data_IF_162334054372
#
_entry.id   IF_162334054372
#
_cell.length_a   1.000
_cell.length_b   1.000
_cell.length_c   1.000
_cell.angle_alpha   90.00
_cell.angle_beta   90.00
_cell.angle_gamma   90.00
#
_symmetry.space_group_name_H-M   'P 1'
#
loop_
_entity.id
_entity.type
_entity.pdbx_description
1 polymer ?
#
# COMPACT_ATOMS: atom_id res chain seq x y z
N UNK A 1 27.59 -29.38 25.33
CA UNK A 1 27.49 -27.58 25.04
C UNK A 1 26.04 -27.47 23.69
N UNK A 2 25.02 -26.85 24.44
CA UNK A 2 24.13 -26.45 23.72
C UNK A 2 24.70 -25.35 22.24
N UNK A 3 24.45 -25.35 20.98
CA UNK A 3 24.76 -25.08 19.98
C UNK A 3 23.65 -24.15 19.75
N UNK A 4 24.43 -22.61 20.01
CA UNK A 4 23.58 -21.28 19.67
C UNK A 4 23.19 -20.77 18.57
N UNK A 5 22.64 -20.14 17.74
CA UNK A 5 23.01 -19.84 16.80
C UNK A 5 22.68 -18.24 16.71
N UNK A 6 24.04 -17.51 16.25
CA UNK A 6 23.70 -16.09 16.04
C UNK A 6 22.82 -15.49 15.99
N UNK A 7 22.04 -14.55 16.62
CA UNK A 7 21.25 -13.82 16.59
C UNK A 7 21.05 -12.70 14.58
N UNK A 8 22.50 -12.24 15.08
CA UNK A 8 22.63 -11.17 13.83
C UNK A 8 22.79 -11.76 12.52
N UNK A 9 24.10 -12.69 12.72
CA UNK A 9 23.97 -14.24 11.09
C UNK A 9 23.29 -14.89 10.97
N UNK A 10 22.71 -15.84 12.25
CA UNK A 10 22.53 -16.92 11.81
C UNK A 10 23.28 -17.83 11.76
N UNK A 11 24.76 -17.93 12.09
CA UNK A 11 25.62 -18.89 12.22
C UNK A 11 25.87 -19.33 13.36
N UNK A 12 26.15 -20.99 13.34
CA UNK A 12 26.24 -21.43 14.93
C UNK A 12 27.07 -21.11 15.43
N UNK A 13 27.43 -20.76 16.78
CA UNK A 13 28.15 -20.29 17.86
C UNK A 13 28.32 -20.90 18.40
N UNK A 14 29.82 -21.41 19.51
CA UNK A 14 30.39 -21.97 20.50
C UNK A 14 30.70 -20.83 21.64
N UNK A 15 31.13 -19.77 21.16
CA UNK A 15 31.73 -19.00 21.86
C UNK A 15 30.92 -17.91 22.08
N UNK A 16 31.08 -17.10 22.86
CA UNK A 16 30.18 -15.39 23.26
C UNK A 16 30.35 -14.62 22.10
N UNK A 17 31.57 -14.64 21.24
CA UNK A 17 31.63 -14.18 19.64
C UNK A 17 31.43 -15.20 18.71
N UNK A 18 30.85 -14.35 18.07
CA UNK A 18 30.35 -15.42 16.63
C UNK A 18 31.74 -15.26 15.75
N UNK A 19 32.38 -16.13 15.06
CA UNK A 19 33.54 -16.44 14.14
C UNK A 19 33.25 -15.66 13.02
N UNK A 20 31.89 -15.57 12.44
CA UNK A 20 31.15 -14.86 10.99
C UNK A 20 31.20 -13.70 10.86
N UNK A 21 30.75 -12.88 12.46
CA UNK A 21 30.15 -11.54 12.40
C UNK A 21 31.07 -11.00 13.52
N UNK A 22 31.36 -11.89 14.15
CA UNK A 22 32.50 -10.80 14.90
C UNK A 22 31.97 -10.34 16.23
N UNK A 23 30.49 -10.43 16.33
CA UNK A 23 29.52 -9.53 17.74
C UNK A 23 29.74 -10.65 18.69
N UNK A 24 29.48 -10.23 19.81
CA UNK A 24 29.00 -10.63 21.21
C UNK A 24 27.62 -10.95 20.98
N UNK A 25 26.47 -11.98 21.86
CA UNK A 25 25.44 -11.73 21.84
C UNK A 25 24.49 -10.60 21.96
N UNK A 26 25.06 -9.82 23.25
CA UNK A 26 24.21 -8.84 23.24
C UNK A 26 24.29 -7.31 22.09
N UNK A 27 25.58 -7.64 21.73
CA UNK A 27 25.93 -6.49 20.53
C UNK A 27 24.81 -7.39 19.54
N UNK A 28 25.26 -8.58 19.39
CA UNK A 28 24.51 -9.36 17.77
C UNK A 28 22.55 -9.15 18.18
N UNK A 29 22.23 -8.94 19.53
CA UNK A 29 20.71 -8.68 19.87
C UNK A 29 20.44 -7.69 19.01
N UNK A 30 21.41 -6.06 19.59
CA UNK A 30 21.43 -4.47 19.62
C UNK A 30 21.17 -4.72 18.41
N UNK A 31 21.96 -5.11 17.28
CA UNK A 31 21.77 -4.69 16.13
C UNK A 31 20.80 -5.52 15.02
N UNK A 32 20.08 -6.54 15.69
CA UNK A 32 19.03 -6.92 14.76
C UNK A 32 18.08 -6.09 15.49
N UNK A 33 17.89 -5.89 16.88
CA UNK A 33 16.98 -5.16 17.09
C UNK A 33 16.87 -3.33 16.20
N UNK A 34 17.72 -3.18 16.14
CA UNK A 34 18.03 -1.63 15.33
C UNK A 34 17.91 -2.07 14.10
N UNK A 35 18.05 -2.86 13.11
CA UNK A 35 17.66 -3.66 12.05
C UNK A 35 16.18 -3.48 11.48
N UNK A 36 15.94 -4.35 12.58
CA UNK A 36 14.24 -4.37 12.50
C UNK A 36 13.25 -3.33 12.73
N UNK A 37 13.81 -2.28 13.61
CA UNK A 37 13.16 -0.98 13.81
C UNK A 37 13.36 -0.13 12.65
N UNK A 38 14.39 0.15 11.72
CA UNK A 38 14.88 0.89 10.59
C UNK A 38 13.60 0.21 9.84
N UNK A 39 13.80 -0.22 9.50
CA UNK A 39 12.91 -1.23 8.44
C UNK A 39 11.24 -1.15 8.58
N UNK A 40 10.92 -1.17 9.97
CA UNK A 40 9.83 -1.24 10.41
C UNK A 40 9.69 0.38 10.34
N UNK A 41 10.53 1.68 10.49
CA UNK A 41 9.99 2.39 10.19
C UNK A 41 10.02 3.25 8.94
N UNK A 42 10.85 2.38 8.02
CA UNK A 42 10.69 2.45 6.49
C UNK A 42 9.49 2.13 6.24
N UNK A 43 8.73 0.82 6.42
CA UNK A 43 7.52 0.58 6.41
C UNK A 43 6.39 1.62 6.77
N UNK A 44 6.37 1.95 8.03
CA UNK A 44 5.50 2.57 8.63
C UNK A 44 5.12 4.15 7.33
N UNK A 45 6.70 4.39 7.23
CA UNK A 45 6.75 5.68 6.19
C UNK A 45 6.16 5.40 5.19
N UNK A 46 6.11 4.10 4.38
CA UNK A 46 5.76 4.03 3.01
C UNK A 46 3.84 4.14 3.29
N UNK A 47 3.66 3.38 4.30
CA UNK A 47 2.41 2.95 4.62
C UNK A 47 1.45 4.67 4.89
N UNK A 48 2.01 5.67 5.47
CA UNK A 48 1.73 7.05 5.92
C UNK A 48 1.87 7.78 3.92
N UNK A 49 2.81 7.20 3.49
CA UNK A 49 3.03 8.11 1.83
C UNK A 49 1.71 7.77 1.21
N UNK A 50 1.69 6.20 1.24
CA UNK A 50 0.51 5.53 0.13
C UNK A 50 -0.55 6.31 0.71
N UNK A 51 -0.84 6.37 2.16
CA UNK A 51 -2.97 7.05 2.76
C UNK A 51 -2.62 8.75 2.11
N UNK A 52 -1.58 9.57 2.33
CA UNK A 52 -1.79 11.04 1.75
C UNK A 52 -1.79 10.63 -0.15
N UNK A 53 -1.17 9.98 -0.62
CA UNK A 53 -1.19 9.50 -2.46
C UNK A 53 -2.74 9.30 -2.63
N UNK A 54 -3.32 8.36 -1.63
CA UNK A 54 -4.46 7.55 -1.87
C UNK A 54 -5.53 8.79 -1.51
N UNK A 55 -4.97 9.49 -0.56
CA UNK A 55 -5.71 10.73 -0.31
C UNK A 55 -6.21 11.60 -1.21
N UNK A 56 -5.26 11.96 -1.97
CA UNK A 56 -4.71 13.22 -2.63
C UNK A 56 -5.65 12.56 -4.10
N UNK A 57 -5.42 11.53 -4.48
CA UNK A 57 -5.76 10.54 -6.37
C UNK A 57 -6.34 9.73 -5.72
N UNK A 58 -7.79 9.57 -5.11
CA UNK A 58 -8.78 8.29 -4.45
C UNK A 58 -9.22 7.80 -5.70
N UNK A 59 -8.56 6.84 -5.86
CA UNK A 59 -9.25 5.55 -6.89
C UNK A 59 -10.68 5.10 -6.70
N UNK A 60 -11.37 5.48 -8.06
CA UNK A 60 -13.15 5.16 -8.08
C UNK A 60 -13.21 3.53 -7.77
N UNK A 61 -12.20 2.72 -8.08
CA UNK A 61 -12.11 1.59 -8.21
C UNK A 61 -10.73 0.57 -7.65
N UNK A 62 -10.74 -0.01 -6.55
CA UNK A 62 -9.70 -0.56 -6.14
C UNK A 62 -9.43 -2.11 -6.34
N UNK A 63 -10.17 -2.62 -7.18
CA UNK A 63 -10.59 -4.45 -7.56
C UNK A 63 -9.03 -4.64 -8.78
N UNK A 64 -9.48 -3.72 -9.73
CA UNK A 64 -7.91 -4.06 -11.10
C UNK A 64 -6.95 -3.45 -9.86
N UNK A 65 -6.92 -2.98 -9.02
CA UNK A 65 -5.40 -3.31 -7.90
C UNK A 65 -5.16 -3.69 -7.48
N UNK A 66 -6.37 -4.60 -6.75
CA UNK A 66 -5.84 -5.77 -5.74
C UNK A 66 -5.17 -7.14 -6.73
N UNK A 67 -5.90 -6.77 -8.04
CA UNK A 67 -5.18 -8.08 -9.20
C UNK A 67 -3.16 -7.47 -8.86
N UNK A 68 -3.08 -6.46 -9.45
CA UNK A 68 -1.90 -5.66 -9.64
C UNK A 68 -0.89 -6.04 -8.56
N UNK A 69 -1.49 -5.34 -7.28
CA UNK A 69 -0.86 -5.81 -6.41
C UNK A 69 -0.32 -6.70 -5.82
N UNK A 70 -1.16 -7.94 -6.10
CA UNK A 70 -0.56 -9.77 -6.03
C UNK A 70 0.69 -9.56 -7.05
N UNK A 71 0.36 -9.54 -7.63
CA UNK A 71 1.39 -9.43 -8.71
C UNK A 71 2.73 -8.97 -8.27
N UNK A 72 2.62 -7.57 -7.90
CA UNK A 72 3.35 -7.34 -7.71
C UNK A 72 4.61 -7.73 -5.93
N UNK A 73 3.41 -8.25 -5.34
CA UNK A 73 3.79 -8.99 -3.94
C UNK A 73 4.90 -9.77 -4.25
N UNK A 74 4.25 -11.08 -5.14
CA UNK A 74 4.98 -12.14 -5.41
C UNK A 74 6.16 -11.31 -6.02
N UNK A 75 6.46 -10.54 -7.10
CA UNK A 75 7.72 -9.66 -8.13
C UNK A 75 8.49 -9.73 -6.88
N UNK A 76 8.35 -9.24 -5.29
CA UNK A 76 9.20 -8.30 -4.89
C UNK A 76 9.23 -9.24 -3.62
N UNK A 77 8.58 -10.58 -3.66
CA UNK A 77 8.96 -11.65 -2.75
C UNK A 77 10.27 -12.38 -3.13
N UNK A 78 10.02 -12.63 -4.68
CA UNK A 78 10.94 -13.24 -5.83
C UNK A 78 12.37 -12.95 -5.42
N UNK A 79 11.64 -11.36 -5.73
CA UNK A 79 13.35 -10.59 -5.84
C UNK A 79 13.89 -10.56 -4.52
N UNK A 80 13.48 -10.20 -3.39
CA UNK A 80 14.12 -10.68 -1.78
C UNK A 80 14.76 -12.07 -2.12
N UNK A 81 13.73 -13.05 -2.25
CA UNK A 81 14.40 -14.39 -1.81
C UNK A 81 15.67 -14.61 -2.68
N UNK A 82 15.89 -13.95 -4.37
CA UNK A 82 16.80 -14.19 -5.15
C UNK A 82 18.33 -13.35 -4.37
N UNK A 83 18.02 -11.64 -4.01
CA UNK A 83 19.19 -11.37 -3.51
C UNK A 83 19.31 -12.14 -1.99
N UNK A 84 18.32 -12.67 -1.59
CA UNK A 84 19.43 -13.35 -0.05
C UNK A 84 19.86 -14.54 -0.53
N UNK A 85 19.31 -15.31 -1.38
CA UNK A 85 19.94 -16.41 -2.34
C UNK A 85 21.48 -16.16 -2.70
N UNK A 86 21.58 -14.99 -2.82
CA UNK A 86 23.02 -14.41 -3.76
C UNK A 86 23.79 -13.60 -2.53
N UNK A 87 23.19 -13.30 -1.95
CA UNK A 87 24.13 -12.86 -0.62
C UNK A 87 24.36 -13.48 0.61
N UNK A 88 23.39 -14.64 0.70
CA UNK A 88 23.48 -14.98 2.26
C UNK A 88 23.48 -16.57 1.96
N UNK A 89 24.13 -17.71 0.71
CA UNK A 89 24.47 -18.62 0.35
C UNK A 89 24.60 -19.54 2.00
N UNK A 90 24.70 -19.01 2.77
CA UNK A 90 25.50 -19.92 3.95
C UNK A 90 24.70 -19.49 5.47
N UNK A 91 23.32 -19.46 5.33
CA UNK A 91 22.52 -19.19 6.61
C UNK A 91 20.77 -19.32 5.58
N UNK A 92 20.68 -20.14 6.40
CA UNK A 92 19.06 -20.71 6.48
C UNK A 92 17.81 -19.56 7.21
N UNK A 93 17.87 -18.76 6.04
CA UNK A 93 16.43 -17.82 6.95
C UNK A 93 15.72 -18.17 6.61
N UNK A 94 14.82 -18.01 8.18
CA UNK A 94 13.23 -18.58 8.18
C UNK A 94 12.52 -17.51 7.12
N UNK A 95 11.32 -18.87 6.73
CA UNK A 95 10.78 -17.97 5.47
C UNK A 95 9.63 -17.18 6.21
N UNK A 96 9.53 -16.87 7.08
CA UNK A 96 8.77 -15.77 7.91
C UNK A 96 9.66 -14.24 7.83
N UNK A 97 10.72 -14.23 7.36
CA UNK A 97 11.69 -13.16 7.65
C UNK A 97 11.80 -12.44 5.52
N UNK A 98 11.44 -13.82 5.41
CA UNK A 98 11.83 -13.59 3.59
C UNK A 98 10.23 -12.79 3.43
N UNK A 99 9.34 -12.92 3.65
CA UNK A 99 7.95 -12.65 3.55
C UNK A 99 7.67 -10.90 4.05
N UNK A 100 8.64 -11.27 5.81
CA UNK A 100 8.45 -9.72 6.32
C UNK A 100 9.50 -8.46 4.91
N UNK A 101 10.58 -9.07 4.40
CA UNK A 101 11.54 -8.46 3.41
C UNK A 101 10.53 -8.11 2.40
N UNK A 102 9.99 -8.97 1.78
CA UNK A 102 8.97 -9.17 0.49
C UNK A 102 7.81 -7.84 0.63
N UNK A 103 7.33 -7.65 1.81
CA UNK A 103 6.12 -6.82 2.38
C UNK A 103 7.03 -5.10 2.59
N UNK A 104 8.14 -4.88 2.82
CA UNK A 104 8.66 -3.83 2.97
C UNK A 104 8.65 -2.58 2.25
N UNK A 105 8.88 -3.32 1.14
CA UNK A 105 8.86 -1.98 0.13
C UNK A 105 7.24 -1.74 -1.34
N UNK A 106 6.26 -2.68 -0.49
CA UNK A 106 4.89 -2.27 -1.12
C UNK A 106 4.30 -1.43 -0.88
N UNK A 107 4.25 -0.56 0.55
CA UNK A 107 3.52 0.59 0.49
C UNK A 107 4.38 2.18 -0.35
N UNK A 108 5.74 1.58 -0.23
CA UNK A 108 5.89 2.53 -1.43
C UNK A 108 6.15 2.90 -2.62
N UNK A 109 5.56 1.51 -3.67
CA UNK A 109 5.35 0.97 -4.35
C UNK A 109 3.85 1.54 -5.11
N UNK A 110 2.85 1.23 -4.22
CA UNK A 110 1.87 1.78 -4.11
C UNK A 110 1.54 2.81 -3.86
N UNK A 111 2.55 3.68 -3.26
CA UNK A 111 2.67 5.07 -3.05
C UNK A 111 2.57 5.89 -4.60
N UNK A 112 3.71 5.32 -5.29
CA UNK A 112 4.85 5.70 -6.20
C UNK A 112 3.57 5.59 -7.79
N UNK A 113 2.96 4.55 -7.32
CA UNK A 113 1.53 4.05 -8.72
C UNK A 113 0.32 5.34 -8.17
N UNK A 114 0.00 5.65 -7.50
CA UNK A 114 -1.17 6.20 -7.27
C UNK A 114 -0.95 7.71 -7.27
N UNK A 115 0.68 8.33 -6.88
CA UNK A 115 1.17 9.40 -7.23
C UNK A 115 1.50 9.59 -8.97
N UNK A 116 2.14 8.44 -9.47
CA UNK A 116 2.34 8.44 -10.63
C UNK A 116 1.04 8.40 -11.73
N UNK A 117 -0.13 7.82 -11.59
CA UNK A 117 -1.31 7.74 -12.19
C UNK A 117 -1.94 9.08 -12.68
N UNK A 118 -1.97 9.62 -11.28
CA UNK A 118 -2.74 11.06 -10.92
C UNK A 118 -1.79 12.34 -11.54
N UNK A 119 -0.56 12.23 -10.81
CA UNK A 119 0.51 13.36 -10.79
C UNK A 119 0.34 13.66 -12.97
N UNK A 120 0.60 12.60 -13.63
CA UNK A 120 1.37 12.42 -14.81
C UNK A 120 0.63 12.01 -15.59
N UNK A 121 -1.26 12.00 -14.80
CA UNK A 121 -1.88 12.12 -16.19
C UNK A 121 -1.97 13.58 -16.58
N UNK A 122 -2.86 13.48 -18.05
CA UNK A 122 -2.99 14.59 -19.43
C UNK A 122 -4.06 14.35 -20.05
N UNK A 123 -4.96 13.15 -19.67
CA UNK A 123 -6.14 13.18 -20.71
C UNK A 123 -6.81 14.06 -19.94
N UNK A 124 -8.05 14.61 -20.62
CA UNK A 124 -9.12 15.83 -20.59
C UNK A 124 -9.82 15.25 -19.72
N UNK A 125 -10.24 15.96 -18.46
CA UNK A 125 -11.33 15.65 -17.01
C UNK A 125 -12.48 14.95 -18.10
N UNK A 126 -13.24 13.93 -17.54
CA UNK A 126 -14.48 13.46 -17.73
C UNK A 126 -15.35 13.89 -16.75
N UNK A 127 -16.39 14.39 -16.90
CA UNK A 127 -17.51 14.59 -16.57
C UNK A 127 -19.23 13.91 -16.24
N UNK A 128 -19.29 12.80 -15.06
CA UNK A 128 -20.08 12.11 -15.70
C UNK A 128 -21.47 12.61 -14.60
N UNK A 129 -22.50 12.69 -15.19
CA UNK A 129 -23.83 12.85 -14.24
C UNK A 129 -24.25 12.01 -13.82
N UNK A 130 -24.53 11.88 -12.25
CA UNK A 130 -24.91 10.68 -11.58
C UNK A 130 -26.22 11.17 -10.51
N UNK A 131 -26.84 10.43 -10.16
CA UNK A 131 -28.44 10.60 -8.74
C UNK A 131 -27.55 9.39 -7.49
N UNK A 132 -27.43 10.32 -6.83
CA UNK A 132 -27.23 9.76 -4.97
C UNK A 132 -28.59 9.22 -4.99
N UNK A 133 -27.78 7.53 -4.58
CA UNK A 133 -29.00 6.80 -4.22
C UNK A 133 -28.44 6.22 -2.36
N UNK A 134 -27.71 6.49 -1.79
CA UNK A 134 -27.07 6.40 -0.94
C UNK A 134 -25.72 6.95 -0.42
N UNK A 135 -25.40 6.69 1.19
CA UNK A 135 -23.78 7.46 1.53
C UNK A 135 -23.21 5.98 2.09
N UNK A 136 -22.37 6.32 1.81
CA UNK A 136 -21.76 4.89 2.94
C UNK A 136 -20.68 5.59 3.81
N UNK A 137 -20.51 5.34 4.72
CA UNK A 137 -19.47 5.85 5.60
C UNK A 137 -18.60 4.62 6.09
N UNK A 138 -17.34 4.57 6.75
CA UNK A 138 -16.32 4.10 7.63
C UNK A 138 -15.65 4.43 8.37
N UNK A 139 -15.88 4.23 9.79
CA UNK A 139 -15.46 4.70 10.78
C UNK A 139 -13.96 4.19 11.11
N UNK A 140 -13.32 4.30 11.68
CA UNK A 140 -11.74 4.07 12.48
C UNK A 140 -10.57 5.28 11.87
N UNK A 141 -9.26 4.29 11.91
CA UNK A 141 -8.04 6.05 11.95
C UNK A 141 -7.77 6.13 10.54
N UNK A 142 -8.57 5.37 9.93
CA UNK A 142 -8.97 5.98 8.04
C UNK A 142 -10.45 5.97 8.05
N UNK A 143 -10.87 6.85 8.27
CA UNK A 143 -12.36 7.30 7.88
C UNK A 143 -12.20 7.53 6.19
N UNK A 144 -13.35 6.30 5.62
CA UNK A 144 -13.70 6.34 4.15
C UNK A 144 -15.42 7.51 4.07
N UNK A 145 -15.07 8.31 3.16
CA UNK A 145 -16.92 8.48 2.96
C UNK A 145 -16.88 8.24 1.51
N UNK A 146 -17.99 8.05 1.39
CA UNK A 146 -18.45 7.60 -0.08
C UNK A 146 -20.05 7.89 -0.28
N UNK A 147 -20.30 8.82 -1.74
CA UNK A 147 -21.61 8.63 -1.68
C UNK A 147 -21.61 7.36 -3.28
N UNK A 148 -23.09 6.76 -2.87
CA UNK A 148 -23.04 5.70 -3.86
C UNK A 148 -24.28 6.28 -4.82
N UNK A 149 -23.80 6.26 -5.83
CA UNK A 149 -24.60 7.00 -7.20
C UNK A 149 -24.82 6.23 -7.75
N UNK A 150 -25.67 6.20 -8.64
CA UNK A 150 -26.55 5.89 -10.06
C UNK A 150 -25.00 5.33 -10.49
N UNK A 151 -24.51 4.14 -11.55
CA UNK A 151 -23.65 3.96 -12.47
C UNK A 151 -23.94 4.86 -13.99
N UNK A 152 -23.11 5.79 -14.36
CA UNK A 152 -22.77 5.95 -15.65
C UNK A 152 -22.35 5.10 -16.46
N UNK A 153 -21.91 3.92 -15.80
CA UNK A 153 -20.98 2.02 -16.44
C UNK A 153 -21.66 1.21 -17.15
N UNK A 154 -21.52 0.93 -18.13
CA UNK A 154 -22.32 0.17 -18.90
C UNK A 154 -22.17 -1.23 -18.12
N UNK A 155 -23.11 -2.64 -17.31
CA UNK A 155 -23.05 -3.91 -16.55
C UNK A 155 -23.18 -3.20 -15.11
N UNK A 156 -23.15 -2.05 -14.88
CA UNK A 156 -22.97 -1.88 -13.19
C UNK A 156 -24.27 -0.92 -13.15
N UNK A 157 -24.52 -1.15 -11.62
CA UNK A 157 -25.84 -0.46 -11.09
C UNK A 157 -25.56 0.63 -10.46
N UNK A 158 -24.74 0.79 -9.43
CA UNK A 158 -24.33 2.12 -8.70
C UNK A 158 -22.26 1.74 -8.83
N UNK A 159 -21.98 2.98 -8.55
CA UNK A 159 -20.88 3.64 -8.27
C UNK A 159 -20.72 3.99 -6.74
N UNK A 160 -19.27 3.96 -6.46
CA UNK A 160 -19.14 4.14 -4.83
C UNK A 160 -17.81 5.76 -4.99
N UNK A 161 -18.08 6.56 -5.27
CA UNK A 161 -17.68 8.05 -5.34
C UNK A 161 -16.74 8.14 -3.99
N UNK A 162 -15.76 8.26 -4.01
CA UNK A 162 -14.94 8.69 -2.82
C UNK A 162 -15.04 10.43 -2.37
N UNK A 163 -15.57 10.81 -1.74
CA UNK A 163 -15.81 12.39 -1.22
C UNK A 163 -15.30 13.05 0.34
N UNK A 164 -15.14 14.22 0.12
CA UNK A 164 -14.32 14.58 1.56
C UNK A 164 -15.75 14.79 2.11
N UNK A 165 -15.06 15.45 3.52
CA UNK A 165 -16.18 15.16 4.78
C UNK A 165 -17.48 16.63 4.43
N UNK A 166 -16.82 17.80 4.10
CA UNK A 166 -18.01 18.77 3.43
C UNK A 166 -18.77 18.58 2.40
N UNK A 167 -18.18 17.99 1.38
CA UNK A 167 -19.32 17.44 0.69
C UNK A 167 -20.10 16.43 0.80
N UNK A 168 -19.86 15.41 1.85
CA UNK A 168 -20.50 14.36 2.12
C UNK A 168 -21.72 14.46 3.00
N UNK A 169 -21.33 15.27 3.80
CA UNK A 169 -22.66 16.20 4.59
C UNK A 169 -23.65 16.65 3.93
N UNK A 170 -23.81 17.96 3.07
CA UNK A 170 -24.00 18.28 1.65
C UNK A 170 -24.71 17.55 1.00
N UNK A 171 -24.47 16.45 0.74
CA UNK A 171 -24.94 15.67 -0.36
C UNK A 171 -26.34 14.64 0.01
N UNK A 172 -27.41 14.42 -0.44
CA UNK A 172 -28.79 14.22 0.00
C UNK A 172 -28.99 13.16 -0.72
N UNK A 173 -30.02 11.67 -0.26
CA UNK A 173 -30.29 10.80 -1.74
C UNK A 173 -31.31 11.51 -2.31
N UNK A 174 -30.90 11.81 -3.75
CA UNK A 174 -32.16 11.95 -4.67
C UNK A 174 -31.57 12.73 -5.38
N UNK A 175 -30.43 13.73 -4.94
CA UNK A 175 -29.66 14.75 -5.38
C UNK A 175 -29.17 14.62 -6.68
N UNK A 176 -28.88 15.12 -7.87
CA UNK A 176 -28.31 14.58 -8.85
C UNK A 176 -26.89 15.59 -8.86
N UNK A 177 -25.58 15.00 -9.28
CA UNK A 177 -24.71 15.33 -8.67
C UNK A 177 -23.17 15.23 -10.17
N UNK A 178 -22.47 16.11 -10.52
CA UNK A 178 -21.83 15.75 -11.47
C UNK A 178 -20.39 15.11 -10.89
N UNK A 179 -19.46 14.15 -10.88
CA UNK A 179 -18.45 13.65 -10.77
C UNK A 179 -17.43 13.67 -11.82
N UNK A 180 -16.09 14.48 -11.57
CA UNK A 180 -15.25 14.90 -12.17
C UNK A 180 -14.14 13.81 -12.20
N UNK A 181 -14.05 12.73 -13.42
CA UNK A 181 -13.48 11.72 -13.30
C UNK A 181 -12.06 11.82 -14.42
N UNK A 182 -10.67 11.79 -13.82
CA UNK A 182 -9.64 11.43 -14.65
C UNK A 182 -8.92 10.03 -15.04
N UNK A 183 -8.92 9.72 -15.99
CA UNK A 183 -8.31 7.94 -16.71
C UNK A 183 -7.61 7.75 -15.71
N UNK A 184 -6.37 8.33 -15.21
CA UNK A 184 -5.11 8.41 -14.66
C UNK A 184 -4.13 7.61 -15.87
N UNK A 185 -2.67 8.00 -15.60
CA UNK A 185 -1.60 7.27 -16.38
C UNK A 185 -1.75 5.62 -16.94
N UNK A 186 -1.88 5.13 -16.00
CA UNK A 186 -2.13 3.70 -16.23
C UNK A 186 -3.36 3.26 -16.11
N UNK A 187 -4.50 3.92 -16.37
CA UNK A 187 -5.58 3.36 -16.37
C UNK A 187 -6.35 2.94 -15.32
N UNK A 188 -6.68 3.17 -14.26
CA UNK A 188 -6.89 3.41 -12.94
C UNK A 188 -8.28 5.02 -12.96
N UNK A 189 -8.92 4.90 -13.36
CA UNK A 189 -9.51 6.35 -13.08
C UNK A 189 -9.83 6.82 -11.29
N UNK A 190 -9.75 7.53 -11.28
CA UNK A 190 -9.76 8.81 -10.21
C UNK A 190 -10.46 10.09 -9.89
N UNK A 191 -11.32 10.22 -8.54
CA UNK A 191 -12.45 11.29 -8.72
C UNK A 191 -11.39 12.50 -8.13
N UNK A 192 -11.87 13.71 -9.29
CA UNK A 192 -11.00 14.76 -8.72
C UNK A 192 -11.86 15.40 -7.89
N UNK A 193 -13.60 15.56 -8.20
CA UNK A 193 -14.36 16.25 -7.50
C UNK A 193 -15.44 15.67 -7.67
N UNK A 194 -16.57 16.19 -6.76
CA UNK A 194 -17.77 16.29 -7.15
C UNK A 194 -18.49 17.35 -6.60
N UNK A 195 -19.38 17.64 -7.61
CA UNK A 195 -20.86 18.97 -7.51
C UNK A 195 -21.99 18.66 -7.42
N UNK A 196 -22.74 19.59 -6.65
CA UNK A 196 -23.99 19.57 -7.15
C UNK A 196 -24.51 20.16 -8.49
N UNK A 197 -25.29 19.62 -9.19
CA UNK A 197 -25.82 20.35 -10.78
C UNK A 197 -26.55 21.06 -10.06
#
# INVERSE_FOLDING_TARGET
>A
MQMTRCMNCGAERDEDKCDVCGLTSTAAEFSLRSKLLNRTAIFLLGAVTFVVASGRYPALELDGILIFIGLLFFLTLGLAIWLERRALRHLEVEALKRVYYGLIPLPWIFAALMLGNGAFDRAPPQIEEARVVGKFSMGGALPSRRLVVTSWREGHRIERVPVDRVNFDNFSRGDVVEVKLEDGLVGIPWVVDVFHR
#
